data_IF_402055965649
#
_entry.id   IF_402055965649
#
_cell.length_a   1.000
_cell.length_b   1.000
_cell.length_c   1.000
_cell.angle_alpha   90.00
_cell.angle_beta   90.00
_cell.angle_gamma   90.00
#
_symmetry.space_group_name_H-M   'P 1'
#
loop_
_entity.id
_entity.type
_entity.pdbx_description
1 polymer ?
#
# COMPACT_ATOMS: atom_id res chain seq x y z
N UNK A 1 15.65 -8.61 -12.12
CA UNK A 1 14.57 -8.47 -12.61
C UNK A 1 13.36 -7.75 -10.87
N UNK A 2 13.09 -6.81 -11.20
CA UNK A 2 11.60 -6.30 -10.47
C UNK A 2 10.70 -6.98 -10.61
N UNK A 3 9.98 -7.79 -10.02
CA UNK A 3 8.82 -8.62 -10.19
C UNK A 3 7.71 -7.49 -9.28
N UNK A 4 6.59 -7.01 -10.15
CA UNK A 4 5.43 -6.18 -9.18
C UNK A 4 4.69 -6.96 -9.00
N UNK A 5 4.21 -7.51 -7.17
CA UNK A 5 3.57 -8.63 -6.86
C UNK A 5 2.18 -7.17 -6.19
N UNK A 6 0.81 -7.43 -7.18
CA UNK A 6 0.12 -6.48 -6.98
C UNK A 6 -0.63 -7.06 -5.79
N UNK A 7 -0.87 -7.99 -5.33
CA UNK A 7 -1.14 -8.62 -4.50
C UNK A 7 -3.31 -8.52 -4.94
N UNK A 8 -3.98 -9.61 -4.01
CA UNK A 8 -5.44 -9.84 -4.44
C UNK A 8 -6.53 -9.00 -4.41
N UNK A 9 -5.81 -8.04 -3.39
CA UNK A 9 -6.91 -6.54 -3.24
C UNK A 9 -6.74 -5.62 -4.20
N UNK A 10 -5.63 -5.21 -4.84
CA UNK A 10 -4.93 -4.05 -5.64
C UNK A 10 -5.46 -4.76 -6.70
N UNK A 11 -5.26 -5.92 -7.15
CA UNK A 11 -6.09 -6.60 -8.45
C UNK A 11 -7.23 -7.14 -8.29
N UNK A 12 -7.85 -6.91 -7.43
CA UNK A 12 -9.33 -7.51 -7.66
C UNK A 12 -10.46 -6.58 -6.96
N UNK A 13 -9.91 -5.81 -6.58
CA UNK A 13 -10.90 -4.53 -5.14
C UNK A 13 -10.61 -3.19 -6.09
N UNK A 14 -9.29 -2.89 -5.79
CA UNK A 14 -8.76 -1.30 -6.17
C UNK A 14 -8.05 -1.70 -7.16
N UNK A 15 -8.40 -2.17 -7.97
CA UNK A 15 -7.33 -1.78 -9.45
C UNK A 15 -6.81 -0.51 -9.98
N UNK A 16 -7.25 0.20 -9.29
CA UNK A 16 -6.74 1.70 -9.28
C UNK A 16 -5.43 1.33 -8.60
N UNK A 17 -4.95 1.09 -7.72
CA UNK A 17 -3.72 1.34 -7.26
C UNK A 17 -2.65 0.23 -8.08
N UNK A 18 -3.23 -0.41 -8.56
CA UNK A 18 -2.10 -1.36 -9.28
C UNK A 18 -2.08 -0.75 -10.50
N UNK A 19 -3.12 0.27 -11.04
CA UNK A 19 -2.51 0.76 -11.99
C UNK A 19 -1.81 1.96 -12.30
N UNK A 20 -2.37 2.63 -10.86
CA UNK A 20 -1.09 3.30 -10.52
C UNK A 20 -0.13 3.43 -10.75
N UNK A 21 0.47 2.34 -9.61
CA UNK A 21 1.44 1.79 -9.55
C UNK A 21 2.48 1.47 -10.92
N UNK A 22 1.55 0.51 -11.48
CA UNK A 22 2.77 0.77 -12.99
C UNK A 22 2.73 1.48 -13.88
N UNK A 23 1.57 2.53 -13.88
CA UNK A 23 2.06 4.11 -14.22
C UNK A 23 2.99 4.74 -14.09
N UNK A 24 3.16 4.70 -12.45
CA UNK A 24 4.67 5.41 -12.12
C UNK A 24 5.56 4.57 -12.44
N UNK A 25 6.02 3.29 -12.34
CA UNK A 25 6.83 2.78 -12.75
C UNK A 25 7.12 2.74 -14.66
N UNK A 26 6.47 2.88 -15.18
CA UNK A 26 6.37 3.26 -16.84
C UNK A 26 7.27 4.21 -16.81
N UNK A 27 6.58 5.70 -16.28
CA UNK A 27 7.06 7.01 -16.35
C UNK A 27 8.51 7.12 -15.62
N UNK A 28 8.36 6.45 -14.43
CA UNK A 28 10.26 6.31 -14.08
C UNK A 28 11.02 5.16 -15.12
N UNK A 29 10.83 4.70 -16.07
CA UNK A 29 11.59 4.24 -16.68
C UNK A 29 12.33 2.83 -16.18
N UNK A 30 11.12 2.11 -15.28
CA UNK A 30 11.43 0.70 -14.15
C UNK A 30 10.84 -0.11 -15.02
N UNK A 31 11.82 -1.09 -15.34
CA UNK A 31 11.89 -2.50 -16.31
C UNK A 31 11.22 -3.83 -15.11
N UNK A 32 10.08 -3.52 -15.77
CA UNK A 32 9.41 -4.88 -14.75
C UNK A 32 8.59 -5.69 -15.33
N UNK A 33 8.22 -6.53 -14.75
CA UNK A 33 7.27 -7.68 -14.55
C UNK A 33 6.24 -7.95 -13.62
N UNK A 34 5.26 -8.48 -14.53
CA UNK A 34 3.72 -8.92 -13.52
C UNK A 34 3.60 -10.51 -13.48
N UNK A 35 2.63 -11.07 -12.82
CA UNK A 35 2.28 -12.50 -12.80
C UNK A 35 0.81 -12.32 -13.34
N UNK A 36 0.46 -12.95 -14.43
CA UNK A 36 -0.57 -13.16 -15.09
C UNK A 36 -1.76 -14.48 -14.22
N UNK A 37 -1.13 -15.22 -13.75
CA UNK A 37 -1.95 -16.33 -12.63
C UNK A 37 -1.33 -15.82 -11.06
N UNK A 38 -1.30 -14.77 -10.79
CA UNK A 38 -0.62 -13.74 -9.44
C UNK A 38 -1.68 -14.49 -8.26
N UNK A 39 -1.11 -15.49 -7.55
CA UNK A 39 -1.27 -16.24 -6.29
C UNK A 39 -1.53 -15.11 -5.11
N UNK A 40 -2.20 -15.39 -3.90
CA UNK A 40 -2.33 -14.91 -3.07
C UNK A 40 -1.04 -14.69 -1.81
N UNK A 41 -0.31 -14.05 -1.45
CA UNK A 41 1.01 -13.86 -0.53
C UNK A 41 0.90 -15.18 0.41
N UNK A 42 -0.25 -15.23 0.89
CA UNK A 42 -0.87 -16.54 2.14
C UNK A 42 -0.89 -15.37 3.52
N UNK A 43 -1.10 -13.99 3.48
CA UNK A 43 -1.44 -13.52 4.56
C UNK A 43 -2.36 -13.46 4.95
N UNK A 44 -3.72 -13.80 4.22
CA UNK A 44 -5.30 -13.60 5.02
C UNK A 44 -5.23 -15.09 5.96
N UNK A 45 -4.76 -16.16 5.03
CA UNK A 45 -4.66 -17.36 5.51
C UNK A 45 -3.67 -17.63 6.96
N UNK A 46 -2.45 -16.73 6.97
CA UNK A 46 -1.76 -16.60 8.25
C UNK A 46 -2.67 -16.25 9.71
N UNK A 47 -3.40 -15.34 9.12
CA UNK A 47 -4.07 -14.26 10.32
C UNK A 47 -5.46 -14.73 10.92
N UNK A 48 -5.83 -15.92 10.06
CA UNK A 48 -6.98 -16.54 9.70
C UNK A 48 -7.16 -17.67 10.73
N UNK A 49 -5.83 -18.04 11.01
CA UNK A 49 -5.21 -19.63 11.60
C UNK A 49 -5.05 -20.95 10.37
N UNK A 50 -5.11 -20.37 9.75
CA UNK A 50 -5.30 -21.66 8.14
C UNK A 50 -3.53 -22.25 7.82
N UNK A 51 -2.53 -22.33 8.71
CA UNK A 51 -1.34 -22.31 9.06
C UNK A 51 -0.90 -23.44 7.62
N UNK A 52 -1.65 -24.88 7.50
CA UNK A 52 -1.36 -25.63 6.70
C UNK A 52 -1.43 -24.89 5.24
N UNK A 53 -2.82 -24.55 5.05
CA UNK A 53 -3.03 -24.15 3.95
C UNK A 53 -2.05 -22.65 3.44
N UNK A 54 -1.53 -21.91 4.36
CA UNK A 54 -0.66 -20.92 4.61
C UNK A 54 0.55 -20.88 3.93
N UNK A 55 0.83 -22.09 4.04
CA UNK A 55 2.41 -23.03 4.03
C UNK A 55 2.19 -23.39 2.44
N UNK A 56 0.89 -24.09 2.30
CA UNK A 56 0.99 -24.75 0.92
C UNK A 56 0.99 -23.41 -0.27
N UNK A 57 0.26 -22.67 0.51
CA UNK A 57 -0.09 -20.89 -0.84
C UNK A 57 1.12 -20.65 -0.70
N UNK A 58 2.34 -20.59 0.35
CA UNK A 58 3.22 -19.56 -0.05
C UNK A 58 4.45 -20.21 -0.68
N UNK A 59 4.61 -21.94 -0.61
CA UNK A 59 5.53 -22.84 -1.23
C UNK A 59 5.29 -22.75 -2.95
N UNK A 60 3.90 -22.39 -3.32
CA UNK A 60 3.08 -22.45 -4.74
C UNK A 60 3.62 -20.78 -4.94
N UNK A 61 4.40 -20.11 -4.05
CA UNK A 61 4.76 -18.97 -5.10
C UNK A 61 6.24 -18.85 -5.40
N UNK A 62 7.27 -19.52 -4.71
CA UNK A 62 8.68 -19.59 -4.62
C UNK A 62 9.16 -19.59 -5.92
N UNK A 63 8.55 -20.87 -6.88
CA UNK A 63 9.03 -20.32 -8.25
C UNK A 63 8.87 -19.31 -8.79
N UNK A 64 8.07 -18.60 -8.65
CA UNK A 64 7.51 -17.31 -9.26
C UNK A 64 8.30 -16.21 -8.69
N UNK A 65 9.07 -16.27 -7.76
CA UNK A 65 9.82 -15.13 -6.83
C UNK A 65 11.41 -15.87 -7.29
N UNK A 66 12.22 -16.57 -7.48
CA UNK A 66 13.20 -17.21 -7.27
C UNK A 66 13.97 -15.76 -8.41
N UNK A 67 14.92 -15.33 -7.80
CA UNK A 67 16.42 -14.33 -8.57
C UNK A 67 15.90 -13.02 -8.79
N UNK A 68 14.09 -12.65 -8.02
CA UNK A 68 13.74 -11.23 -8.23
C UNK A 68 13.75 -10.75 -7.23
N UNK A 69 13.83 -9.10 -7.30
CA UNK A 69 13.20 -8.12 -6.33
C UNK A 69 12.23 -8.02 -6.23
N UNK A 70 11.05 -8.27 -5.05
CA UNK A 70 9.63 -8.01 -5.56
C UNK A 70 8.92 -7.10 -4.92
N UNK A 71 8.37 -6.29 -5.59
CA UNK A 71 7.64 -4.71 -5.23
C UNK A 71 6.01 -5.05 -5.10
N UNK A 72 5.43 -4.37 -3.81
CA UNK A 72 4.18 -4.90 -3.61
C UNK A 72 3.52 -3.33 -3.33
N UNK A 73 2.52 -2.80 -2.88
CA UNK A 73 1.95 -1.92 -2.95
C UNK A 73 1.31 -2.16 -1.47
N UNK A 74 1.25 -3.34 -1.08
CA UNK A 74 -0.10 -4.05 0.05
C UNK A 74 0.84 -4.16 1.40
N UNK A 75 0.81 -3.54 2.70
CA UNK A 75 1.60 -3.62 3.67
C UNK A 75 2.06 -5.28 3.96
N UNK A 76 0.28 -5.58 3.62
CA UNK A 76 0.20 -7.43 4.12
C UNK A 76 0.99 -7.96 3.18
N UNK A 77 1.07 -7.85 2.01
CA UNK A 77 2.15 -8.69 0.98
C UNK A 77 3.31 -8.26 1.66
N UNK A 78 3.87 -7.13 1.71
CA UNK A 78 5.13 -6.75 2.16
C UNK A 78 5.24 -7.74 3.29
N UNK A 79 4.70 -7.72 4.55
CA UNK A 79 5.32 -8.42 5.87
C UNK A 79 5.28 -9.63 5.30
N UNK A 80 4.19 -10.27 4.88
CA UNK A 80 4.24 -11.65 4.37
C UNK A 80 5.58 -12.15 3.79
N UNK A 81 5.50 -11.38 2.42
CA UNK A 81 6.90 -11.89 1.72
C UNK A 81 7.88 -12.06 2.93
N UNK A 82 7.98 -10.19 3.20
CA UNK A 82 9.46 -10.27 3.97
C UNK A 82 9.96 -11.06 5.52
N UNK A 83 8.88 -11.47 6.25
CA UNK A 83 8.98 -12.01 7.35
C UNK A 83 8.45 -13.45 7.36
N UNK A 84 7.36 -13.53 7.10
CA UNK A 84 6.65 -14.82 6.91
C UNK A 84 6.99 -16.03 6.38
N UNK A 85 7.62 -15.45 4.80
CA UNK A 85 8.29 -16.37 4.51
C UNK A 85 9.81 -16.97 4.91
N UNK A 86 10.16 -16.00 5.64
CA UNK A 86 11.49 -16.34 6.07
C UNK A 86 11.45 -17.46 7.55
N UNK A 87 10.56 -16.98 8.44
CA UNK A 87 9.78 -17.50 9.45
C UNK A 87 9.66 -19.12 9.29
N UNK A 88 8.27 -19.43 8.37
CA UNK A 88 8.17 -20.40 8.13
C UNK A 88 8.45 -21.67 6.59
N UNK A 89 9.10 -20.70 5.72
CA UNK A 89 9.82 -21.47 4.99
C UNK A 89 11.29 -21.75 4.88
N UNK A 90 11.75 -20.74 5.68
CA UNK A 90 13.38 -20.74 5.50
C UNK A 90 13.62 -19.59 4.81
N UNK A 91 13.09 -19.51 3.99
CA UNK A 91 13.75 -18.24 2.53
C UNK A 91 13.59 -16.88 2.42
N UNK A 92 14.32 -16.57 2.34
CA UNK A 92 15.04 -14.82 2.41
C UNK A 92 14.45 -14.17 0.91
N UNK A 93 13.43 -13.47 0.84
CA UNK A 93 12.95 -12.65 -0.08
C UNK A 93 13.43 -11.53 -0.26
N UNK A 94 14.11 -11.18 -1.45
CA UNK A 94 14.27 -9.60 -1.43
C UNK A 94 12.84 -9.15 -1.64
N UNK A 95 12.60 -8.32 -0.85
CA UNK A 95 10.98 -7.59 -0.49
C UNK A 95 11.22 -5.85 -0.56
N UNK A 96 10.26 -5.00 -1.39
CA UNK A 96 10.67 -3.62 -1.17
C UNK A 96 9.33 -3.47 -1.20
N UNK A 97 8.68 -2.23 -0.40
CA UNK A 97 7.24 -1.50 -0.24
C UNK A 97 7.20 -0.47 -1.02
N UNK A 98 6.22 -0.29 -1.90
CA UNK A 98 6.13 0.92 -2.72
C UNK A 98 6.29 2.30 -2.77
N UNK A 99 6.40 2.92 -1.22
CA UNK A 99 6.70 4.05 -0.22
C UNK A 99 7.83 3.98 -0.47
N UNK A 100 9.12 2.98 -0.20
CA UNK A 100 10.32 2.83 -0.21
C UNK A 100 11.07 2.97 -1.83
N UNK A 101 10.06 2.52 -2.56
CA UNK A 101 10.68 3.08 -3.97
C UNK A 101 10.19 4.08 -4.26
N UNK A 102 9.29 4.57 -4.30
CA UNK A 102 8.59 5.87 -4.42
C UNK A 102 9.74 7.26 -3.66
N UNK A 103 10.37 7.24 -2.42
CA UNK A 103 10.98 8.13 -1.96
C UNK A 103 12.37 7.94 -2.53
N UNK A 104 12.48 6.66 -3.63
CA UNK A 104 14.41 6.50 -3.97
C UNK A 104 13.74 7.27 -5.06
N UNK A 105 13.16 6.97 -5.77
CA UNK A 105 12.56 7.77 -7.01
C UNK A 105 12.73 9.41 -7.38
N UNK A 106 12.11 10.11 -6.00
CA UNK A 106 11.78 11.55 -6.03
C UNK A 106 13.37 11.99 -5.59
N UNK A 107 13.85 10.94 -4.40
CA UNK A 107 15.10 11.53 -4.17
C UNK A 107 15.87 11.44 -5.25
N UNK A 108 16.16 10.30 -6.30
CA UNK A 108 17.37 10.56 -7.48
C UNK A 108 16.87 11.36 -8.48
N UNK A 109 15.64 12.05 -8.52
CA UNK A 109 14.88 12.73 -9.90
C UNK A 109 14.49 12.02 -10.95
N UNK A 110 13.85 10.73 -10.60
CA UNK A 110 13.59 9.78 -11.40
C UNK A 110 11.38 9.90 -12.01
N UNK A 111 11.06 10.74 -11.08
CA UNK A 111 10.29 11.31 -10.91
C UNK A 111 10.08 12.52 -10.65
N UNK A 112 8.96 14.01 -11.42
CA UNK A 112 9.11 14.92 -10.66
C UNK A 112 7.35 14.80 -10.36
N UNK A 113 7.22 16.15 -9.12
CA UNK A 113 5.99 16.21 -8.59
C UNK A 113 5.83 17.40 -8.28
N UNK A 114 4.59 17.72 -8.88
CA UNK A 114 3.51 19.03 -8.67
C UNK A 114 3.19 19.05 -6.96
N UNK A 115 4.70 19.70 -6.43
CA UNK A 115 4.16 20.30 -5.15
C UNK A 115 2.78 21.13 -4.67
N UNK A 116 2.39 20.75 -3.23
CA UNK A 116 1.07 21.94 -2.90
C UNK A 116 1.04 21.59 -1.47
N UNK A 117 1.75 22.96 -1.50
CA UNK A 117 2.12 22.92 0.49
C UNK A 117 0.82 23.50 0.72
N UNK A 118 -0.12 23.96 0.52
CA UNK A 118 -1.58 24.78 0.78
C UNK A 118 -2.22 23.27 1.30
N UNK A 119 -2.12 22.10 0.38
CA UNK A 119 -3.10 21.07 0.92
C UNK A 119 -2.32 20.43 1.96
N UNK A 120 -3.21 20.04 3.04
CA UNK A 120 -2.90 18.85 4.10
C UNK A 120 -3.31 17.58 4.03
N UNK A 121 -2.27 16.65 4.23
CA UNK A 121 -2.63 15.39 4.62
C UNK A 121 -2.37 14.50 5.54
N UNK A 122 -2.97 13.44 5.80
CA UNK A 122 -2.66 12.91 7.12
C UNK A 122 -2.55 11.61 6.41
N UNK A 123 -1.61 10.50 7.64
CA UNK A 123 -1.40 9.43 6.91
C UNK A 123 -1.67 8.21 8.08
N UNK A 124 -2.52 7.37 7.43
CA UNK A 124 -2.83 6.05 7.88
C UNK A 124 -1.56 5.40 8.11
N UNK A 125 -1.00 4.96 9.47
CA UNK A 125 -0.07 3.56 9.85
C UNK A 125 -0.36 2.51 9.45
N UNK A 126 -0.28 2.19 8.54
CA UNK A 126 -0.76 0.15 8.46
C UNK A 126 0.19 -0.94 9.30
N UNK A 127 -0.52 -1.49 9.92
CA UNK A 127 0.02 -2.20 11.31
C UNK A 127 1.18 -3.06 10.79
N UNK A 128 0.99 -3.48 9.33
CA UNK A 128 1.73 -4.57 8.68
C UNK A 128 3.38 -3.57 8.36
N UNK A 129 3.16 -2.28 7.69
CA UNK A 129 4.25 -1.62 7.63
C UNK A 129 4.98 -1.12 8.32
N UNK A 130 4.62 -0.79 9.54
CA UNK A 130 5.00 -0.05 10.79
C UNK A 130 5.07 -0.91 11.33
N UNK A 131 4.06 -1.39 12.36
CA UNK A 131 4.64 -2.13 13.22
C UNK A 131 5.09 -3.54 13.34
N UNK A 132 4.61 -3.89 12.29
CA UNK A 132 5.65 -5.67 11.95
C UNK A 132 6.60 -5.61 11.15
N UNK A 133 6.80 -4.51 10.01
CA UNK A 133 8.33 -4.34 9.38
C UNK A 133 9.02 -2.81 9.59
N UNK A 134 8.65 -2.49 10.49
CA UNK A 134 9.24 -0.41 11.23
C UNK A 134 9.17 0.38 10.09
N UNK A 135 8.65 -0.22 9.03
CA UNK A 135 8.39 1.05 7.76
C UNK A 135 7.64 2.52 8.16
N UNK A 136 8.33 3.41 8.97
CA UNK A 136 7.37 4.94 9.05
C UNK A 136 7.60 5.85 8.40
N UNK A 137 8.87 5.38 7.72
CA UNK A 137 9.07 7.36 7.61
C UNK A 137 9.07 7.54 5.60
N UNK A 138 9.77 6.35 5.17
CA UNK A 138 9.35 6.02 3.36
C UNK A 138 7.98 6.94 2.88
N UNK A 139 6.95 6.75 3.77
CA UNK A 139 5.50 7.38 3.16
C UNK A 139 5.20 8.65 3.53
N UNK A 140 5.67 9.04 4.82
CA UNK A 140 6.21 10.23 5.51
C UNK A 140 6.97 11.54 4.57
N UNK A 141 8.01 11.03 4.12
CA UNK A 141 9.02 11.35 3.16
C UNK A 141 8.45 11.82 1.61
N UNK A 142 7.85 11.18 1.53
CA UNK A 142 6.64 11.00 -0.09
C UNK A 142 5.72 11.99 0.01
N UNK A 143 4.79 12.03 0.75
CA UNK A 143 3.81 12.87 1.53
C UNK A 143 4.03 14.28 1.19
N UNK A 144 5.06 14.42 2.38
CA UNK A 144 5.91 15.58 2.46
C UNK A 144 6.86 16.18 1.22
N UNK A 145 6.46 15.19 -0.14
CA UNK A 145 7.61 15.92 -1.16
C UNK A 145 6.65 16.81 -1.79
N UNK A 146 5.62 16.15 -1.80
CA UNK A 146 4.33 17.08 -1.94
C UNK A 146 3.29 18.26 -1.83
N UNK A 147 2.99 17.59 -0.50
CA UNK A 147 1.86 17.96 0.34
C UNK A 147 2.47 18.68 1.59
N UNK A 148 1.74 19.36 2.48
CA UNK A 148 2.00 19.98 4.23
C UNK A 148 1.39 18.09 5.29
N UNK A 149 2.27 17.33 5.05
CA UNK A 149 1.76 16.22 6.03
C UNK A 149 1.34 16.57 7.64
N UNK A 150 0.25 16.50 8.21
CA UNK A 150 -0.51 17.03 9.52
C UNK A 150 -0.87 15.22 10.45
N UNK A 151 -0.32 14.75 10.95
CA UNK A 151 0.26 13.83 11.83
C UNK A 151 -1.00 13.92 12.75
N UNK A 152 -1.84 12.78 12.88
CA UNK A 152 -2.87 11.99 13.54
C UNK A 152 -2.21 11.95 15.43
N UNK A 153 -2.79 12.28 16.23
CA UNK A 153 -2.43 11.38 17.61
C UNK A 153 -1.54 10.85 18.05
N UNK A 154 -2.60 10.06 17.45
CA UNK A 154 -2.23 8.26 16.98
C UNK A 154 -1.30 7.60 16.49
N UNK A 155 -0.19 8.15 16.31
CA UNK A 155 0.47 8.00 14.98
C UNK A 155 1.66 6.87 14.86
N UNK A 156 2.51 6.26 14.44
CA UNK A 156 3.84 5.38 14.17
C UNK A 156 3.31 4.13 14.99
N UNK A 157 4.17 3.64 15.93
CA UNK A 157 3.53 2.26 16.80
C UNK A 157 2.03 2.60 17.06
N UNK A 158 1.86 3.70 18.05
CA UNK A 158 0.43 3.77 18.45
C UNK A 158 -0.49 4.18 17.45
N UNK A 159 -0.37 3.93 16.63
CA UNK A 159 -1.43 3.77 15.54
C UNK A 159 -2.82 3.18 15.72
N UNK A 160 -3.81 3.47 15.48
CA UNK A 160 -5.14 2.63 15.55
C UNK A 160 -5.30 1.63 14.43
N UNK A 161 -5.79 0.67 14.55
CA UNK A 161 -6.05 -0.15 13.43
C UNK A 161 -7.41 0.08 12.27
N UNK A 162 -6.91 -0.12 10.90
CA UNK A 162 -8.09 0.17 10.27
C UNK A 162 -9.10 -0.68 10.32
N UNK A 163 -9.24 -1.63 11.30
CA UNK A 163 -10.38 -2.41 11.61
C UNK A 163 -10.49 -3.68 10.54
N UNK A 164 -9.82 -3.82 9.06
CA UNK A 164 -10.02 -5.07 8.21
C UNK A 164 -9.08 -6.47 8.69
N UNK A 165 -8.36 -6.15 9.19
CA UNK A 165 -7.23 -7.35 9.29
C UNK A 165 -7.58 -8.35 10.37
N UNK A 166 -7.06 -9.66 10.20
CA UNK A 166 -7.20 -10.82 11.29
C UNK A 166 -8.91 -11.59 10.99
N UNK A 167 -9.32 -11.25 10.08
CA UNK A 167 -10.64 -11.89 9.67
C UNK A 167 -11.75 -10.81 10.17
N UNK A 168 -11.53 -9.79 10.97
CA UNK A 168 -12.15 -8.96 11.63
C UNK A 168 -13.77 -8.65 10.60
N UNK A 169 -13.24 -7.72 9.15
CA UNK A 169 -14.42 -6.96 8.51
C UNK A 169 -14.89 -7.83 7.57
N UNK A 170 -14.34 -9.74 7.79
CA UNK A 170 -15.56 -10.51 7.41
C UNK A 170 -16.18 -11.42 8.28
N UNK A 171 -15.51 -11.47 9.54
CA UNK A 171 -16.68 -11.88 10.66
C UNK A 171 -17.27 -11.02 11.56
N UNK A 172 -16.80 -10.08 11.66
CA UNK A 172 -17.35 -8.91 12.56
C UNK A 172 -17.99 -7.61 11.96
N UNK A 173 -18.37 -7.32 10.58
CA UNK A 173 -18.29 -5.93 10.28
C UNK A 173 -18.90 -4.88 10.60
N UNK A 174 -19.65 -4.80 11.93
CA UNK A 174 -19.93 -3.98 12.72
C UNK A 174 -18.83 -3.55 13.32
N UNK A 175 -18.33 -4.25 13.88
CA UNK A 175 -16.78 -3.88 14.80
C UNK A 175 -15.82 -3.25 14.10
N UNK A 176 -15.81 -4.10 12.50
CA UNK A 176 -14.89 -3.86 11.73
C UNK A 176 -15.06 -2.16 11.00
N UNK A 177 -16.31 -1.68 10.86
CA UNK A 177 -16.88 -0.34 10.74
C UNK A 177 -16.47 0.45 11.67
N UNK A 178 -16.72 0.15 12.98
CA UNK A 178 -17.08 0.55 14.63
C UNK A 178 -15.20 1.28 14.58
N UNK A 179 -14.45 0.09 14.54
CA UNK A 179 -12.80 0.92 14.61
C UNK A 179 -12.46 1.61 13.43
N UNK A 180 -12.91 1.35 12.21
CA UNK A 180 -13.45 2.23 11.18
C UNK A 180 -13.37 3.67 11.15
N UNK A 181 -14.46 4.01 11.70
CA UNK A 181 -14.85 5.08 11.94
C UNK A 181 -14.34 5.69 13.35
N UNK A 182 -13.28 5.23 14.16
CA UNK A 182 -12.66 5.71 15.05
C UNK A 182 -11.86 6.26 14.14
N UNK A 183 -11.08 5.93 13.73
CA UNK A 183 -9.64 6.13 12.78
C UNK A 183 -10.03 7.31 12.03
N UNK A 184 -11.48 7.11 10.99
CA UNK A 184 -11.86 8.42 10.11
C UNK A 184 -12.09 9.78 11.55
N UNK A 185 -12.02 9.30 12.52
CA UNK A 185 -12.75 10.72 13.07
C UNK A 185 -11.23 11.20 13.60
N UNK A 186 -10.06 10.14 13.91
CA UNK A 186 -8.77 10.98 14.61
C UNK A 186 -8.00 11.59 13.26
N UNK A 187 -8.50 11.22 11.64
CA UNK A 187 -8.10 11.69 10.89
C UNK A 187 -8.70 13.32 10.95
N UNK A 188 -9.88 13.09 10.66
CA UNK A 188 -10.56 14.53 10.42
C UNK A 188 -10.42 15.48 11.63
N UNK A 189 -10.15 15.25 13.04
CA UNK A 189 -9.54 16.50 13.86
C UNK A 189 -8.22 16.46 13.59
N UNK A 190 -7.26 16.35 12.50
CA UNK A 190 -6.02 16.82 11.79
C UNK A 190 -6.37 18.32 11.61
N UNK A 191 -7.87 18.55 10.85
CA UNK A 191 -8.29 19.20 9.98
C UNK A 191 -7.23 19.28 8.29
N UNK A 192 -6.93 17.90 8.06
CA UNK A 192 -6.53 17.47 6.64
C UNK A 192 -7.76 17.31 6.26
N UNK A 193 -6.96 17.50 4.37
CA UNK A 193 -7.96 17.39 3.81
C UNK A 193 -8.67 16.28 3.15
N UNK A 194 -7.65 15.37 3.00
CA UNK A 194 -7.26 13.86 2.50
C UNK A 194 -6.41 13.12 3.95
N UNK A 195 -6.94 11.31 3.96
CA UNK A 195 -6.65 10.68 4.81
C UNK A 195 -5.49 10.01 3.45
N UNK A 196 -4.04 9.44 3.82
CA UNK A 196 -3.28 8.67 2.83
C UNK A 196 -3.18 7.31 3.32
N UNK A 197 -3.09 6.43 2.89
CA UNK A 197 -2.54 5.31 3.51
C UNK A 197 -1.73 4.38 2.44
N UNK A 198 -0.79 3.57 2.81
CA UNK A 198 0.09 2.85 2.03
C UNK A 198 0.22 1.53 1.90
N UNK A 199 -1.65 0.62 1.68
CA UNK A 199 -1.85 -1.02 2.08
C UNK A 199 -3.59 -0.82 1.41
N UNK A 200 -3.56 -1.47 0.50
CA UNK A 200 -4.77 -1.41 -0.26
C UNK A 200 -6.32 -1.66 0.72
N UNK A 201 -5.61 -2.89 1.66
CA UNK A 201 -6.62 -3.33 2.55
C UNK A 201 -6.84 -2.35 3.71
N UNK A 202 -6.00 -1.60 3.82
CA UNK A 202 -6.69 -0.07 4.36
C UNK A 202 -7.19 0.70 4.02
N UNK A 203 -6.74 1.22 3.31
CA UNK A 203 -7.77 2.03 2.29
C UNK A 203 -9.07 1.75 1.57
N UNK A 204 -9.34 0.32 1.55
CA UNK A 204 -10.73 -0.17 1.12
C UNK A 204 -11.77 -0.20 3.02
N UNK A 205 -11.37 -0.48 3.79
CA UNK A 205 -12.08 0.03 5.13
C UNK A 205 -12.21 0.90 5.10
N UNK A 206 -11.23 2.22 5.10
CA UNK A 206 -11.35 3.66 5.94
C UNK A 206 -12.23 4.41 4.75
N UNK A 207 -12.57 4.29 3.42
CA UNK A 207 -12.86 4.85 2.18
C UNK A 207 -14.28 4.18 2.47
N UNK A 208 -14.70 3.34 3.01
CA UNK A 208 -16.01 2.41 2.91
C UNK A 208 -16.74 3.28 4.12
N UNK A 209 -15.96 3.28 5.37
CA UNK A 209 -16.38 4.19 6.05
C UNK A 209 -16.13 6.12 6.34
N UNK A 210 -15.67 6.60 5.44
CA UNK A 210 -15.53 7.97 5.12
C UNK A 210 -16.55 8.75 4.08
N UNK A 211 -17.79 9.34 4.31
CA UNK A 211 -18.65 9.64 3.43
C UNK A 211 -18.24 10.86 2.74
N UNK A 212 -17.80 12.37 3.45
CA UNK A 212 -17.47 13.52 2.82
C UNK A 212 -15.58 13.19 3.07
N UNK A 213 -14.56 12.30 3.19
CA UNK A 213 -13.71 12.57 4.06
C UNK A 213 -12.41 11.94 3.45
N UNK A 214 -12.10 12.06 1.79
CA UNK A 214 -11.19 11.37 0.69
C UNK A 214 -10.16 10.41 1.55
N UNK A 215 -10.15 9.01 0.85
CA UNK A 215 -9.00 8.76 1.57
C UNK A 215 -8.61 7.68 0.31
N UNK A 216 -7.20 7.91 0.26
CA UNK A 216 -6.09 7.34 -1.08
C UNK A 216 -5.15 6.35 -0.89
N UNK A 217 -4.80 5.74 -1.79
CA UNK A 217 -3.60 5.02 -1.43
C UNK A 217 -2.19 5.62 -1.59
N UNK A 218 -1.11 5.30 -1.26
CA UNK A 218 0.31 6.15 -1.61
C UNK A 218 0.34 6.76 -3.21
N UNK A 219 -0.28 5.54 -3.94
CA UNK A 219 0.35 5.58 -5.03
C UNK A 219 -0.50 6.36 -5.71
N UNK A 220 -1.96 6.31 -5.58
CA UNK A 220 -2.90 6.94 -6.01
C UNK A 220 -2.31 8.88 -5.99
N UNK A 221 -1.89 8.81 -4.58
CA UNK A 221 -1.93 10.10 -4.36
C UNK A 221 -0.79 10.58 -5.07
N UNK A 222 0.43 9.67 -5.29
CA UNK A 222 1.57 10.22 -6.01
C UNK A 222 1.06 10.48 -8.01
N UNK A 223 0.66 9.63 -8.07
CA UNK A 223 0.00 9.82 -9.47
C UNK A 223 -0.49 10.84 -9.73
N UNK A 224 -1.52 11.26 -9.07
CA UNK A 224 -2.43 12.67 -8.91
C UNK A 224 -1.37 13.94 -8.93
N UNK A 225 0.17 13.77 -8.60
CA UNK A 225 0.73 14.83 -8.79
C UNK A 225 2.11 14.63 -9.28
N UNK A 226 1.90 14.01 -10.50
CA UNK A 226 3.02 13.83 -10.83
C UNK A 226 2.96 15.12 -11.77
N UNK A 227 4.19 15.04 -11.98
CA UNK A 227 4.50 16.14 -13.00
C UNK A 227 4.93 15.52 -14.39
N UNK A 228 3.81 15.57 -15.37
CA UNK A 228 3.76 14.51 -16.65
C UNK A 228 3.32 14.64 -17.83
N UNK A 229 4.50 15.38 -18.55
CA UNK A 229 4.09 15.90 -20.01
C UNK A 229 3.00 15.50 -20.78
N UNK A 230 2.84 16.23 -21.60
CA UNK A 230 1.24 15.89 -22.21
C UNK A 230 2.23 14.67 -23.47
N UNK A 231 3.07 14.25 -24.02
CA UNK A 231 3.42 12.89 -24.58
C UNK A 231 3.65 12.25 -24.00
N UNK A 232 3.68 11.97 -22.65
CA UNK A 232 3.15 10.54 -21.69
C UNK A 232 2.21 10.20 -21.57
N UNK A 233 1.05 10.44 -22.17
CA UNK A 233 -0.05 10.04 -22.46
C UNK A 233 -0.29 9.15 -23.86
N UNK A 234 -0.40 7.85 -23.54
CA UNK A 234 -1.31 7.19 -24.55
C UNK A 234 -2.64 6.99 -23.82
N UNK A 235 -3.29 7.64 -24.98
CA UNK A 235 -4.86 7.56 -26.03
C UNK A 235 -5.77 6.24 -25.09
N UNK A 236 -5.15 5.61 -24.09
CA UNK A 236 -5.67 4.05 -23.59
C UNK A 236 -6.28 4.59 -22.06
N UNK A 237 -5.34 5.53 -21.54
CA UNK A 237 -5.20 5.72 -19.74
C UNK A 237 -6.37 6.64 -19.37
N UNK A 238 -7.90 6.29 -20.09
CA UNK A 238 -8.88 7.73 -19.01
C UNK A 238 -8.72 6.72 -17.96
N UNK A 239 -8.69 7.90 -17.05
CA UNK A 239 -8.89 7.11 -15.39
C UNK A 239 -10.20 7.61 -15.31
N UNK A 240 -11.32 6.97 -15.53
CA UNK A 240 -12.62 6.85 -15.11
C UNK A 240 -12.78 7.00 -13.15
#
# INVERSE_FOLDING_TARGET
MLLYFRGCTAREKLTSISKATERILKIAKIDYETLEDEKCCGSVLLRTGFLDDAIEQMNGNLEDFEGKTILTSCAGCYKTLKEDYKKYLGVDLKVIHISQLLEQLIKENKINLKGNKDLKVTYHDSCHLGRHAGEYEAPRNVINSISKLVEMENNREKARCCGSGGGVKSAYGDLSNSISDLRIREAKETEADLLVSACPFCELNLSQNSDDFEVLDLSEFVLKHLDIEKDDFDEGDEIQ
#
